data_IF_806360017088
#
_entry.id   IF_806360017088
#
_cell.length_a   1.000
_cell.length_b   1.000
_cell.length_c   1.000
_cell.angle_alpha   90.00
_cell.angle_beta   90.00
_cell.angle_gamma   90.00
#
_symmetry.space_group_name_H-M   'P 1'
#
loop_
_entity.id
_entity.type
_entity.pdbx_description
1 polymer ?
#
# COMPACT_ATOMS: atom_id res chain seq x y z
N UNK A 1 16.76 13.55 -16.55
CA UNK A 1 16.42 13.46 -15.02
C UNK A 1 16.55 12.24 -14.75
N UNK A 2 17.67 12.33 -13.34
CA UNK A 2 18.67 11.55 -12.44
C UNK A 2 17.38 10.40 -12.04
N UNK A 3 17.72 9.07 -12.61
CA UNK A 3 17.14 8.57 -11.98
C UNK A 3 18.29 7.54 -10.99
N UNK A 4 18.18 8.18 -9.44
CA UNK A 4 19.21 7.64 -8.80
C UNK A 4 19.10 6.08 -8.49
N UNK A 5 20.33 6.00 -8.73
CA UNK A 5 21.40 4.55 -9.01
C UNK A 5 20.92 3.23 -7.59
N UNK A 6 19.88 3.15 -6.77
CA UNK A 6 19.08 2.56 -5.94
C UNK A 6 18.24 1.99 -6.38
N UNK A 7 18.15 0.72 -7.00
CA UNK A 7 17.61 0.19 -7.42
C UNK A 7 16.13 -0.76 -6.08
N UNK A 8 15.31 0.32 -6.10
CA UNK A 8 14.39 0.02 -5.34
C UNK A 8 13.00 -1.35 -5.89
N UNK A 9 13.38 -2.55 -4.66
CA UNK A 9 12.67 -3.64 -5.36
C UNK A 9 11.32 -3.52 -5.45
N UNK A 10 10.90 -3.24 -6.35
CA UNK A 10 9.10 -3.00 -6.34
C UNK A 10 8.83 -4.49 -6.46
N UNK A 11 7.92 -4.53 -4.91
CA UNK A 11 7.11 -5.97 -4.78
C UNK A 11 6.27 -6.07 -5.11
N UNK A 12 5.30 -5.28 -5.28
CA UNK A 12 3.90 -5.07 -5.52
C UNK A 12 3.28 -3.74 -6.27
N UNK A 13 2.55 -3.60 -7.05
CA UNK A 13 1.59 -1.94 -7.49
C UNK A 13 0.34 -2.08 -7.34
N UNK A 14 -0.58 -1.16 -7.09
CA UNK A 14 -2.40 -1.24 -6.91
C UNK A 14 -2.32 0.25 -7.91
N UNK A 15 -3.41 0.05 -8.33
CA UNK A 15 -4.09 1.16 -8.66
C UNK A 15 -5.38 1.53 -8.09
N UNK A 16 -5.92 2.83 -7.78
CA UNK A 16 -6.98 3.48 -6.92
C UNK A 16 -8.14 2.95 -7.90
N UNK A 17 -9.28 2.41 -7.43
CA UNK A 17 -10.59 1.97 -8.85
C UNK A 17 -10.66 3.15 -9.54
N UNK A 18 -10.49 4.18 -9.31
CA UNK A 18 -10.53 5.69 -9.90
C UNK A 18 -9.88 5.90 -10.99
N UNK A 19 -8.81 5.20 -10.26
CA UNK A 19 -7.35 5.38 -11.63
C UNK A 19 -6.71 6.54 -11.25
N UNK A 20 -7.21 7.46 -10.21
CA UNK A 20 -6.30 8.91 -10.11
C UNK A 20 -4.66 8.30 -9.47
N UNK A 21 -4.64 7.56 -9.13
CA UNK A 21 -3.34 7.27 -8.07
C UNK A 21 -3.02 5.89 -7.91
N UNK A 22 -1.61 5.59 -7.95
CA UNK A 22 -1.04 4.41 -7.98
C UNK A 22 -0.07 3.83 -7.20
N UNK A 23 -0.23 3.34 -6.20
CA UNK A 23 1.02 2.86 -5.35
C UNK A 23 1.29 1.44 -5.58
N UNK A 24 3.09 1.70 -5.04
CA UNK A 24 4.17 0.83 -5.12
C UNK A 24 4.60 0.64 -3.49
N UNK A 25 4.95 -0.48 -4.11
CA UNK A 25 5.45 -1.56 -3.08
C UNK A 25 7.27 -1.15 -2.97
N UNK A 26 8.27 -0.37 -2.06
CA UNK A 26 9.56 0.36 -2.68
C UNK A 26 10.13 0.07 -1.69
N UNK A 27 10.90 -1.00 -1.45
CA UNK A 27 11.52 -0.83 -0.34
C UNK A 27 11.12 -1.11 0.97
N UNK A 28 11.13 -0.09 2.22
CA UNK A 28 10.82 0.07 3.33
C UNK A 28 9.50 1.24 3.29
N UNK A 29 9.45 1.72 2.44
CA UNK A 29 8.14 3.02 1.62
C UNK A 29 6.98 2.27 0.68
N UNK A 30 6.27 3.26 0.87
CA UNK A 30 4.52 3.25 0.10
C UNK A 30 5.33 4.43 -1.17
N UNK A 31 5.12 4.26 -2.03
CA UNK A 31 5.08 5.32 -2.91
C UNK A 31 3.63 5.71 -3.49
N UNK A 32 3.03 6.69 -3.94
CA UNK A 32 2.36 7.28 -4.69
C UNK A 32 2.55 8.04 -5.05
N UNK A 33 1.86 7.47 -7.25
CA UNK A 33 2.05 8.03 -8.25
C UNK A 33 0.90 8.60 -8.54
N UNK A 34 0.79 9.56 -9.29
CA UNK A 34 -0.32 10.02 -10.30
C UNK A 34 -0.63 8.66 -11.23
N UNK A 35 -2.11 8.61 -11.37
CA UNK A 35 -2.25 7.52 -11.92
C UNK A 35 -2.24 7.59 -13.93
N UNK A 36 -2.31 9.44 -13.73
CA UNK A 36 -2.45 9.62 -15.65
C UNK A 36 -1.25 10.14 -16.04
N UNK A 37 -0.25 10.49 -15.19
CA UNK A 37 1.47 10.52 -15.67
C UNK A 37 2.65 10.01 -15.19
N UNK A 38 2.11 9.22 -13.92
CA UNK A 38 2.69 8.69 -13.17
C UNK A 38 3.89 9.60 -12.51
N UNK A 39 3.85 10.92 -11.98
CA UNK A 39 4.47 11.85 -11.68
C UNK A 39 4.55 11.27 -9.81
N UNK A 40 5.17 11.15 -9.00
CA UNK A 40 5.74 10.87 -7.99
C UNK A 40 4.97 11.92 -6.74
N UNK A 41 4.08 11.84 -6.50
CA UNK A 41 3.05 12.60 -5.60
C UNK A 41 3.39 12.28 -3.90
N UNK A 42 3.76 11.59 -3.63
CA UNK A 42 4.15 11.23 -2.03
C UNK A 42 5.05 9.66 -1.88
N UNK A 43 6.16 10.19 -0.93
CA UNK A 43 6.70 8.54 -0.16
C UNK A 43 5.98 8.84 1.03
N UNK A 44 5.33 7.54 1.61
CA UNK A 44 5.49 7.41 3.11
C UNK A 44 6.27 6.42 4.32
N UNK A 45 6.81 6.54 4.61
CA UNK A 45 7.41 6.11 5.71
C UNK A 45 6.56 5.86 7.01
N UNK A 46 7.02 4.44 7.54
CA UNK A 46 6.22 3.81 8.89
C UNK A 46 6.54 2.33 8.59
N UNK A 47 6.82 1.97 7.65
CA UNK A 47 7.41 0.61 7.54
C UNK A 47 9.06 0.29 8.38
N UNK A 48 9.44 -0.68 9.17
CA UNK A 48 10.43 -0.92 9.61
C UNK A 48 11.35 -1.53 8.82
N UNK A 49 10.63 -2.73 8.06
CA UNK A 49 11.48 -3.50 6.98
C UNK A 49 10.45 -3.38 5.42
N UNK A 50 10.86 -4.23 4.55
CA UNK A 50 10.50 -4.17 3.51
C UNK A 50 8.90 -4.27 3.42
N UNK A 51 8.21 -3.76 2.37
CA UNK A 51 6.81 -4.05 2.05
C UNK A 51 6.67 -4.51 0.82
N UNK A 52 6.04 -5.43 1.29
CA UNK A 52 5.82 -6.28 0.30
C UNK A 52 3.99 -6.75 -0.81
N UNK A 53 3.27 -5.64 -0.24
CA UNK A 53 2.05 -5.77 -0.22
C UNK A 53 1.16 -4.60 -0.67
N UNK A 54 0.48 -3.81 -1.24
CA UNK A 54 -0.65 -2.41 -1.27
C UNK A 54 -1.44 -2.98 -1.77
N UNK A 55 -2.44 -2.36 -1.47
CA UNK A 55 -3.83 -2.18 -2.01
C UNK A 55 -4.35 -1.49 -1.25
N UNK A 56 -5.89 -0.99 -2.62
CA UNK A 56 -6.61 -0.04 -2.00
C UNK A 56 -7.70 -0.38 -1.38
N UNK A 57 -8.56 -0.05 -0.93
CA UNK A 57 -10.31 -0.02 -0.59
C UNK A 57 -10.90 0.09 -2.09
N UNK A 58 -12.45 -0.90 -2.08
CA UNK A 58 -13.20 -0.69 -3.07
C UNK A 58 -13.25 0.89 -3.71
N UNK A 59 -14.22 1.24 -2.14
CA UNK A 59 -13.69 2.67 -2.03
C UNK A 59 -13.14 3.73 -2.59
N UNK A 60 -11.79 3.01 -2.61
CA UNK A 60 -10.48 4.45 -2.84
C UNK A 60 -10.36 4.93 -1.82
N UNK A 61 -10.76 5.08 -0.71
CA UNK A 61 -10.89 6.34 0.27
C UNK A 61 -9.50 5.68 1.75
N UNK A 62 -9.00 4.23 1.24
CA UNK A 62 -8.05 3.91 2.23
C UNK A 62 -7.16 2.83 1.38
N UNK A 63 -6.15 2.95 2.21
CA UNK A 63 -5.36 1.27 1.09
C UNK A 63 -4.44 1.04 2.96
N UNK A 64 -3.97 -0.25 2.06
CA UNK A 64 -3.31 -1.11 3.20
C UNK A 64 -1.90 -1.62 2.83
N UNK A 65 -0.93 -1.48 3.89
CA UNK A 65 0.21 -1.78 2.89
C UNK A 65 0.87 -2.70 3.97
N UNK A 66 1.43 -3.66 3.75
CA UNK A 66 2.07 -5.06 4.43
C UNK A 66 3.64 -5.04 4.33
N UNK A 67 4.01 -5.66 5.38
CA UNK A 67 5.35 -5.26 5.56
C UNK A 67 6.15 -6.90 6.43
N UNK A 68 7.48 -7.10 6.16
CA UNK A 68 8.46 -8.34 6.70
C UNK A 68 8.26 -7.81 7.68
N UNK A 69 8.32 -6.42 8.56
CA UNK A 69 8.60 -6.03 9.93
C UNK A 69 6.73 -6.41 10.93
N UNK A 70 6.20 -7.31 10.52
CA UNK A 70 5.01 -8.09 10.67
C UNK A 70 4.00 -6.99 11.18
N UNK A 71 4.05 -5.74 10.21
CA UNK A 71 3.06 -5.27 10.95
C UNK A 71 2.51 -4.75 9.60
N UNK A 72 0.94 -4.03 9.73
CA UNK A 72 0.07 -4.02 8.41
C UNK A 72 -0.55 -2.41 9.18
N UNK A 73 0.23 -1.62 7.98
CA UNK A 73 -0.48 -0.30 8.28
C UNK A 73 -1.65 0.37 7.22
N UNK A 74 -3.13 1.16 7.56
CA UNK A 74 -4.14 1.23 7.13
C UNK A 74 -3.52 2.86 7.12
N UNK A 75 -3.69 3.27 5.50
CA UNK A 75 -3.42 4.60 5.48
C UNK A 75 -4.99 5.43 4.70
N UNK A 76 -4.97 6.78 4.97
CA UNK A 76 -6.76 7.56 4.62
C UNK A 76 -6.31 8.15 3.62
N UNK A 77 -6.92 8.55 2.77
CA UNK A 77 -6.78 9.47 1.46
C UNK A 77 -5.85 10.53 1.92
N UNK A 78 -5.97 10.76 3.66
CA UNK A 78 -4.59 11.96 3.78
C UNK A 78 -3.22 11.45 3.95
N UNK A 79 -3.06 10.22 3.37
CA UNK A 79 -1.78 9.87 3.62
C UNK A 79 -1.33 9.38 4.91
N UNK A 80 -2.39 9.75 6.00
CA UNK A 80 -1.81 9.47 7.42
C UNK A 80 -1.77 8.22 7.45
N UNK A 81 -0.89 7.33 8.27
CA UNK A 81 -0.80 5.76 8.05
C UNK A 81 -1.26 5.78 10.14
N UNK A 82 -2.53 4.69 10.32
CA UNK A 82 -1.88 4.17 11.90
C UNK A 82 -2.12 2.78 11.47
N UNK A 83 -1.06 2.38 12.40
CA UNK A 83 -1.00 0.95 12.64
C UNK A 83 -2.08 0.76 13.20
N UNK A 84 -2.31 -0.64 12.35
CA UNK A 84 -3.81 -1.13 13.28
C UNK A 84 -3.75 -2.58 13.57
N UNK A 85 -2.91 -3.77 12.90
CA UNK A 85 -2.36 -5.00 13.10
C UNK A 85 -1.46 -5.03 12.97
N UNK A 86 -0.47 -6.05 13.82
CA UNK A 86 0.56 -6.77 14.13
C UNK A 86 0.70 -8.23 13.54
N UNK A 87 0.35 -8.34 12.21
CA UNK A 87 0.18 -9.50 11.51
C UNK A 87 1.26 -10.56 11.54
N UNK A 88 1.98 -11.64 12.47
CA UNK A 88 3.55 -12.84 12.15
C UNK A 88 2.56 -13.69 11.28
N UNK A 89 3.69 -13.85 10.18
CA UNK A 89 2.94 -14.12 8.52
C UNK A 89 1.86 -13.62 7.79
N UNK A 90 2.17 -13.08 6.60
CA UNK A 90 1.60 -13.46 5.52
C UNK A 90 2.28 -13.17 4.27
N UNK A 91 2.54 -14.32 3.86
CA UNK A 91 2.52 -13.83 2.13
C UNK A 91 1.40 -13.95 1.55
N UNK A 92 1.15 -13.26 0.55
CA UNK A 92 0.47 -12.88 -0.84
C UNK A 92 -1.22 -12.07 0.15
N UNK A 93 -0.92 -11.01 0.85
CA UNK A 93 -2.23 -9.76 0.53
C UNK A 93 -2.81 -9.65 -0.78
N UNK A 94 -2.56 -10.10 -1.76
CA UNK A 94 -3.10 -10.05 -3.47
C UNK A 94 -4.43 -10.77 -3.27
N UNK A 95 -4.86 -11.21 -2.63
CA UNK A 95 -6.37 -11.61 -2.10
C UNK A 95 -7.33 -11.26 -1.45
N UNK A 96 -6.77 -10.59 -0.17
CA UNK A 96 -7.54 -10.39 0.83
C UNK A 96 -8.68 -9.23 0.47
N UNK A 97 -8.80 -7.93 -0.23
CA UNK A 97 -9.68 -7.02 -0.56
C UNK A 97 -11.23 -7.21 -1.98
N UNK A 98 -10.99 -8.71 -2.35
CA UNK A 98 -12.03 -8.84 -3.17
C UNK A 98 -13.40 -9.50 -2.41
N UNK A 99 -13.54 -10.25 -0.72
CA UNK A 99 -14.64 -10.31 0.12
C UNK A 99 -14.78 -10.42 1.55
N UNK A 100 -13.76 -10.14 2.00
CA UNK A 100 -13.76 -10.23 3.40
C UNK A 100 -13.89 -9.10 4.74
N UNK A 101 -13.64 -7.43 4.09
CA UNK A 101 -14.17 -7.05 4.67
C UNK A 101 -15.98 -6.93 5.24
N UNK A 102 -16.47 -6.70 3.83
CA UNK A 102 -17.92 -6.92 4.00
C UNK A 102 -18.96 -7.36 4.94
N UNK A 103 -18.32 -8.56 5.15
CA UNK A 103 -18.79 -9.77 5.97
C UNK A 103 -18.44 -9.51 7.44
N UNK A 104 -17.72 -8.60 8.05
CA UNK A 104 -17.78 -8.54 9.56
C UNK A 104 -18.39 -7.40 9.96
N UNK A 105 -18.65 -6.27 9.21
CA UNK A 105 -19.55 -5.23 10.13
C UNK A 105 -21.10 -5.33 9.95
N UNK A 106 -21.60 -6.55 9.28
CA UNK A 106 -22.95 -6.56 9.29
C UNK A 106 -23.89 -7.73 10.47
N UNK A 107 -23.08 -7.78 11.42
CA UNK A 107 -23.33 -8.29 12.57
C UNK A 107 -23.50 -7.93 13.96
#
# INVERSE_FOLDING_TARGET
MLVDDHICCVYDLAFKPDGSELLVAADTKVLIYDGSDGTLLQSLKGHKDLVYAVAFSYNGERFASGSADRSVIIWTEQHEGTLKYTLVYICSIACILHSSIENSLER
#
